data_IF_198235568829
#
_entry.id   IF_198235568829
#
_cell.length_a   1.000
_cell.length_b   1.000
_cell.length_c   1.000
_cell.angle_alpha   90.00
_cell.angle_beta   90.00
_cell.angle_gamma   90.00
#
_symmetry.space_group_name_H-M   'P 1'
#
loop_
_entity.id
_entity.type
_entity.pdbx_description
1 polymer ?
#
# COMPACT_ATOMS: atom_id res chain seq x y z
N UNK A 1 -1.88 4.43 -1.76
CA UNK A 1 -2.87 5.31 -2.17
C UNK A 1 -2.47 4.93 -3.48
N UNK A 2 -3.54 5.38 -4.41
CA UNK A 2 -3.77 4.87 -6.23
C UNK A 2 -3.42 6.76 -6.61
N UNK A 3 -2.26 6.60 -8.04
CA UNK A 3 -2.01 7.51 -8.32
C UNK A 3 -1.82 7.78 -9.82
N UNK A 4 -3.03 8.40 -10.07
CA UNK A 4 -3.24 8.54 -11.55
C UNK A 4 -2.33 10.02 -12.35
N UNK A 5 -1.73 9.76 -13.47
CA UNK A 5 -1.10 10.69 -14.35
C UNK A 5 -2.13 10.99 -15.42
N UNK A 6 -2.50 12.54 -14.75
CA UNK A 6 -3.32 12.89 -15.83
C UNK A 6 -5.08 12.46 -15.81
N UNK A 7 -5.17 11.03 -14.54
CA UNK A 7 -6.18 9.74 -14.54
C UNK A 7 -6.73 9.84 -12.92
N UNK A 8 -7.16 10.94 -12.53
CA UNK A 8 -7.47 11.13 -11.10
C UNK A 8 -8.76 10.70 -11.36
N UNK A 9 -9.71 10.61 -12.34
CA UNK A 9 -11.28 10.14 -11.73
C UNK A 9 -10.72 8.52 -11.35
N UNK A 10 -9.86 7.93 -12.47
CA UNK A 10 -9.46 6.61 -12.28
C UNK A 10 -8.78 6.17 -11.28
N UNK A 11 -7.65 7.02 -10.75
CA UNK A 11 -7.44 7.20 -9.28
C UNK A 11 -8.43 6.67 -8.67
N UNK A 12 -9.19 7.58 -8.03
CA UNK A 12 -10.07 7.73 -7.27
C UNK A 12 -11.29 6.68 -7.24
N UNK A 13 -11.84 6.40 -8.43
CA UNK A 13 -12.46 4.83 -8.43
C UNK A 13 -11.61 3.45 -8.30
N UNK A 14 -10.51 3.41 -8.44
CA UNK A 14 -9.76 2.35 -7.85
C UNK A 14 -9.73 2.12 -6.19
N UNK A 15 -9.50 3.63 -5.79
CA UNK A 15 -9.26 4.04 -4.43
C UNK A 15 -10.59 3.31 -3.47
N UNK A 16 -11.86 4.18 -4.21
CA UNK A 16 -13.17 3.32 -3.58
C UNK A 16 -13.39 2.24 -3.91
N UNK A 17 -12.75 1.27 -4.74
CA UNK A 17 -12.89 -0.25 -4.74
C UNK A 17 -12.10 -0.83 -3.59
N UNK A 18 -10.72 -0.48 -3.18
CA UNK A 18 -10.16 -0.72 -1.92
C UNK A 18 -11.42 -0.52 -0.98
N UNK A 19 -11.66 0.53 -0.69
CA UNK A 19 -12.37 1.37 0.43
C UNK A 19 -13.48 0.05 0.69
N UNK A 20 -14.11 0.03 -0.29
CA UNK A 20 -15.52 -0.92 -0.21
C UNK A 20 -15.60 -2.40 -0.09
N UNK A 21 -14.65 -2.82 -0.60
CA UNK A 21 -14.76 -4.43 -0.70
C UNK A 21 -13.26 -4.57 0.72
N UNK A 22 -12.16 -3.92 0.33
CA UNK A 22 -11.26 -4.49 1.58
C UNK A 22 -11.28 -4.04 2.94
N UNK A 23 -12.00 -2.58 2.98
CA UNK A 23 -12.07 -2.04 4.07
C UNK A 23 -10.87 -1.67 4.79
N UNK A 24 -9.86 -0.83 3.53
CA UNK A 24 -9.22 -0.03 4.37
C UNK A 24 -8.62 1.20 3.18
N UNK A 25 -8.53 2.27 4.64
CA UNK A 25 -8.12 3.65 3.95
C UNK A 25 -7.18 3.50 2.93
N UNK A 26 -8.20 4.29 1.38
CA UNK A 26 -7.12 4.58 0.33
C UNK A 26 -7.83 6.04 -0.05
N UNK A 27 -6.88 6.61 -1.09
CA UNK A 27 -7.37 7.87 -1.84
C UNK A 27 -6.53 7.77 -3.20
N UNK A 28 -7.13 8.31 -3.81
CA UNK A 28 -6.62 8.59 -5.54
C UNK A 28 -6.46 9.99 -5.73
N UNK A 29 -5.16 10.46 -5.77
CA UNK A 29 -4.33 11.47 -6.54
C UNK A 29 -4.41 11.57 -7.74
N UNK A 30 -3.75 12.63 -8.38
CA UNK A 30 -3.25 12.96 -9.63
C UNK A 30 -1.69 12.78 -9.14
N UNK A 31 -0.80 11.79 -10.12
CA UNK A 31 0.51 11.74 -9.22
C UNK A 31 1.32 12.79 -9.11
N UNK A 32 0.82 14.27 -10.40
CA UNK A 32 1.83 15.28 -9.98
C UNK A 32 1.69 15.79 -8.62
N UNK A 33 0.31 16.03 -8.39
CA UNK A 33 -0.37 16.23 -6.83
C UNK A 33 0.47 15.77 -5.69
N UNK A 34 0.56 14.50 -5.45
CA UNK A 34 0.35 13.72 -4.44
C UNK A 34 2.18 14.22 -3.61
N UNK A 35 3.25 14.59 -4.67
CA UNK A 35 4.11 15.24 -4.09
C UNK A 35 4.16 16.30 -2.70
N UNK A 36 2.58 16.99 -2.95
CA UNK A 36 2.78 18.58 -2.70
C UNK A 36 2.15 18.43 -1.25
N UNK A 37 2.29 17.32 -0.20
CA UNK A 37 1.54 17.32 0.93
C UNK A 37 1.42 16.02 1.00
N UNK A 38 0.77 14.78 0.48
CA UNK A 38 0.16 13.55 0.95
C UNK A 38 1.49 12.45 0.94
N UNK A 39 2.85 12.69 0.24
CA UNK A 39 3.48 12.08 0.14
C UNK A 39 4.59 12.12 1.59
N UNK A 40 4.10 12.92 2.62
CA UNK A 40 4.73 13.07 3.91
C UNK A 40 4.65 11.60 4.48
N UNK A 41 3.59 10.54 4.62
CA UNK A 41 3.03 9.61 5.01
C UNK A 41 3.89 8.27 4.54
N UNK A 42 5.19 8.63 3.63
CA UNK A 42 6.01 7.92 3.07
C UNK A 42 7.52 7.72 4.12
N UNK A 43 7.65 6.48 4.27
CA UNK A 43 8.74 6.09 5.00
C UNK A 43 8.49 5.56 6.65
N UNK A 44 9.06 5.85 7.35
CA UNK A 44 8.87 5.49 8.52
C UNK A 44 7.78 6.43 9.22
N UNK A 45 6.92 7.19 8.58
CA UNK A 45 6.02 8.08 9.34
C UNK A 45 4.58 7.16 9.27
N UNK A 46 4.47 6.00 8.41
CA UNK A 46 3.14 5.21 8.61
C UNK A 46 3.41 4.11 9.18
N UNK A 47 2.61 3.52 10.34
CA UNK A 47 2.76 1.94 10.42
C UNK A 47 1.46 1.42 10.38
N UNK A 48 1.20 0.36 9.34
CA UNK A 48 -0.05 -0.54 8.57
C UNK A 48 -0.03 -1.19 9.87
N UNK A 49 -1.35 -0.80 10.34
CA UNK A 49 -2.08 -2.44 10.65
C UNK A 49 -1.63 -3.46 11.57
N UNK A 50 -2.76 -4.37 11.27
CA UNK A 50 -2.16 -5.96 11.87
C UNK A 50 -0.91 -6.34 11.33
N UNK A 51 0.09 -6.43 10.51
CA UNK A 51 0.91 -6.94 9.79
C UNK A 51 2.17 -5.94 10.46
N UNK A 52 1.90 -5.27 10.51
CA UNK A 52 3.00 -4.21 11.44
C UNK A 52 3.33 -4.26 12.88
N UNK A 53 1.91 -4.75 13.61
CA UNK A 53 1.42 -5.23 15.24
C UNK A 53 2.19 -6.89 14.88
N UNK A 54 2.24 -7.37 13.94
CA UNK A 54 2.50 -8.85 14.31
C UNK A 54 4.01 -8.39 14.19
N UNK A 55 4.61 -8.08 13.09
CA UNK A 55 6.21 -7.68 13.19
C UNK A 55 6.64 -7.33 14.31
N UNK A 56 5.94 -6.04 14.83
CA UNK A 56 5.99 -5.54 16.46
C UNK A 56 6.50 -6.59 17.65
N UNK A 57 5.55 -7.14 17.72
CA UNK A 57 5.71 -8.28 18.52
C UNK A 57 6.49 -9.80 18.23
N UNK A 58 6.24 -9.99 17.37
CA UNK A 58 7.54 -10.97 17.09
C UNK A 58 8.86 -10.50 16.87
N UNK A 59 9.37 -9.14 16.94
CA UNK A 59 10.45 -8.49 17.44
C UNK A 59 10.69 -8.57 18.56
N UNK A 60 9.42 -8.19 19.45
CA UNK A 60 9.70 -8.66 21.01
C UNK A 60 9.74 -9.73 21.38
N UNK A 61 8.86 -10.75 20.99
CA UNK A 61 9.26 -11.75 21.05
C UNK A 61 11.09 -12.72 21.09
N UNK A 62 11.31 -11.97 20.00
CA UNK A 62 12.88 -11.94 19.96
C UNK A 62 13.64 -11.40 21.21
N UNK A 63 13.21 -10.23 21.13
CA UNK A 63 14.16 -9.85 22.51
C UNK A 63 13.86 -10.70 23.48
N UNK A 64 12.78 -10.63 23.78
CA UNK A 64 12.81 -11.83 25.02
C UNK A 64 13.38 -13.40 25.11
N UNK A 65 13.45 -13.60 23.79
CA UNK A 65 13.89 -15.09 24.22
C UNK A 65 16.18 -14.96 24.24
N UNK A 66 16.28 -13.88 23.75
CA UNK A 66 17.36 -13.93 23.78
C UNK A 66 18.26 -13.31 24.60
N UNK A 67 17.55 -12.72 25.52
CA UNK A 67 17.38 -11.97 26.98
C UNK A 67 17.82 -12.84 28.10
N UNK A 68 19.03 -12.58 28.75
CA UNK A 68 19.18 -13.60 30.18
C UNK A 68 17.29 -13.54 30.97
N UNK A 69 17.54 -14.41 32.10
CA UNK A 69 16.30 -14.48 32.55
C UNK A 69 16.41 -12.97 33.56
N UNK A 70 17.35 -12.46 34.43
CA UNK A 70 16.94 -11.49 34.95
C UNK A 70 16.52 -10.58 34.09
N UNK A 71 16.77 -9.93 33.21
CA UNK A 71 17.02 -9.28 32.03
C UNK A 71 15.35 -9.06 31.46
N UNK A 72 14.98 -10.74 31.60
CA UNK A 72 13.53 -11.02 30.64
C UNK A 72 12.56 -10.54 31.69
N UNK A 73 12.72 -10.60 32.62
CA UNK A 73 11.95 -10.28 34.08
C UNK A 73 11.22 -8.10 34.23
N UNK A 74 12.43 -7.88 33.61
CA UNK A 74 12.69 -6.71 33.94
C UNK A 74 11.66 -5.83 32.39
N UNK A 75 12.09 -7.11 30.99
CA UNK A 75 11.26 -6.44 30.06
C UNK A 75 9.71 -6.90 30.19
N UNK A 76 9.05 -7.83 30.63
CA UNK A 76 7.83 -8.12 30.95
C UNK A 76 7.59 -7.32 31.73
N UNK A 77 7.80 -6.43 32.40
CA UNK A 77 7.37 -6.00 33.91
C UNK A 77 7.56 -4.37 33.64
N UNK A 78 8.56 -3.91 32.94
CA UNK A 78 8.35 -2.44 32.58
C UNK A 78 7.55 -1.78 31.75
N UNK A 79 7.27 -0.71 31.76
CA UNK A 79 6.49 -0.30 30.87
C UNK A 79 6.72 0.30 29.72
N UNK A 80 5.92 -0.25 28.45
CA UNK A 80 6.36 -0.41 27.18
C UNK A 80 7.03 0.68 26.68
N UNK A 81 6.95 1.84 26.87
CA UNK A 81 7.78 3.07 26.44
C UNK A 81 8.97 2.98 26.97
N UNK A 82 9.28 1.91 27.79
CA UNK A 82 10.38 1.63 28.16
C UNK A 82 11.77 0.31 27.35
N UNK A 83 10.68 -0.58 27.54
CA UNK A 83 10.95 -1.24 26.71
C UNK A 83 11.43 -1.10 25.32
N UNK A 84 10.77 -0.41 24.40
CA UNK A 84 10.56 0.45 23.31
C UNK A 84 12.26 1.65 23.30
N UNK A 85 12.20 2.22 24.04
CA UNK A 85 13.60 3.01 24.13
C UNK A 85 14.36 2.28 24.08
N UNK A 86 14.64 1.31 24.78
CA UNK A 86 15.79 0.13 25.18
C UNK A 86 15.77 -0.44 24.13
N UNK A 87 15.07 -0.93 23.29
CA UNK A 87 15.06 -1.82 21.97
C UNK A 87 14.55 -1.48 20.79
N UNK A 88 14.60 -0.23 20.18
CA UNK A 88 14.19 0.59 19.09
C UNK A 88 14.08 -0.25 17.86
N UNK A 89 14.60 -1.66 17.89
CA UNK A 89 14.16 -2.49 16.91
C UNK A 89 13.18 -2.97 16.66
N UNK A 90 12.80 -3.16 17.74
CA UNK A 90 11.10 -3.46 18.19
C UNK A 90 10.27 -2.51 17.21
N UNK A 91 10.09 -1.14 17.67
CA UNK A 91 9.24 -0.49 16.92
C UNK A 91 9.50 -0.44 15.10
N UNK A 92 11.01 -0.23 15.04
CA UNK A 92 11.43 -0.09 13.59
C UNK A 92 11.02 -1.62 12.98
N UNK A 93 10.85 -2.93 13.70
CA UNK A 93 10.21 -3.58 12.70
C UNK A 93 8.12 -3.60 12.79
N UNK A 94 7.74 -2.27 12.46
CA UNK A 94 6.49 -1.49 12.83
C UNK A 94 6.34 -1.15 11.25
N UNK A 95 7.62 -0.60 10.83
CA UNK A 95 7.47 0.46 9.94
C UNK A 95 7.82 -0.91 8.49
N UNK A 96 7.18 -0.42 7.66
CA UNK A 96 7.50 -0.96 6.27
C UNK A 96 7.62 0.31 5.04
N UNK A 97 7.64 0.33 3.80
CA UNK A 97 7.39 0.86 2.81
C UNK A 97 5.97 1.32 2.33
N UNK A 98 6.00 2.06 2.44
CA UNK A 98 4.16 2.61 1.79
C UNK A 98 4.21 2.06 0.25
N UNK A 99 2.69 1.27 0.28
CA UNK A 99 2.70 1.02 -0.92
C UNK A 99 1.87 1.91 -1.77
N UNK A 100 2.78 2.69 -2.80
CA UNK A 100 0.99 3.56 -4.03
C UNK A 100 1.94 2.61 -5.19
N UNK A 101 0.29 2.51 -5.86
CA UNK A 101 -0.42 1.93 -7.25
C UNK A 101 -0.17 3.09 -7.64
N UNK A 102 0.41 2.81 -8.74
CA UNK A 102 0.66 4.03 -10.27
C UNK A 102 -0.37 3.64 -11.16
N UNK A 103 -0.81 4.45 -11.93
CA UNK A 103 -1.53 4.39 -12.78
C UNK A 103 -1.29 5.09 -14.17
N UNK A 104 -0.46 4.68 -15.65
CA UNK A 104 0.09 5.78 -16.34
C UNK A 104 -0.21 4.79 -17.86
N UNK A 105 -1.25 6.06 -18.13
CA UNK A 105 -1.58 6.16 -19.75
C UNK A 105 -0.14 6.30 -20.87
N UNK A 106 -0.70 5.64 -22.06
CA UNK A 106 0.30 5.33 -22.96
C UNK A 106 1.20 7.13 -23.53
N UNK A 107 0.76 7.92 -23.25
CA UNK A 107 1.06 8.93 -23.50
C UNK A 107 2.74 9.45 -22.90
N UNK A 108 3.41 10.01 -23.59
CA UNK A 108 5.13 10.19 -23.84
C UNK A 108 4.99 11.58 -22.18
N UNK A 109 4.11 12.29 -22.72
CA UNK A 109 4.23 12.96 -21.54
C UNK A 109 3.92 12.35 -20.10
N UNK A 110 2.84 12.08 -20.32
CA UNK A 110 2.42 11.41 -18.72
C UNK A 110 3.53 10.12 -18.29
N UNK A 111 4.36 9.15 -19.39
CA UNK A 111 5.34 8.22 -18.99
C UNK A 111 6.40 9.46 -18.29
N UNK A 112 6.72 10.33 -18.51
CA UNK A 112 8.05 11.01 -18.38
C UNK A 112 7.74 11.04 -16.75
N UNK A 113 6.68 11.87 -16.74
CA UNK A 113 5.81 12.34 -15.17
C UNK A 113 6.12 11.46 -14.43
N UNK A 114 5.24 9.80 -14.90
CA UNK A 114 5.07 9.10 -14.04
C UNK A 114 6.71 8.39 -13.72
N UNK A 115 7.78 8.61 -14.36
CA UNK A 115 9.05 8.47 -14.13
C UNK A 115 9.62 9.11 -12.99
N UNK A 116 9.45 10.37 -12.65
CA UNK A 116 9.73 11.41 -12.21
C UNK A 116 9.14 11.08 -10.73
N UNK A 117 7.99 10.93 -11.14
CA UNK A 117 7.09 10.43 -9.44
C UNK A 117 7.86 9.13 -9.02
N UNK A 118 7.50 7.92 -9.83
CA UNK A 118 7.80 7.00 -9.01
C UNK A 118 9.89 7.00 -8.25
N UNK A 119 10.83 7.77 -9.17
CA UNK A 119 11.69 7.86 -8.50
C UNK A 119 12.19 8.90 -7.12
N UNK A 120 11.26 9.78 -7.41
CA UNK A 120 11.17 10.54 -6.19
C UNK A 120 10.17 10.11 -4.92
N UNK A 121 9.24 9.26 -4.98
CA UNK A 121 8.88 8.62 -4.28
C UNK A 121 9.28 7.07 -3.72
N UNK A 122 9.83 7.00 -4.34
CA UNK A 122 10.78 5.20 -4.16
C UNK A 122 11.87 5.44 -3.24
N UNK A 123 12.59 6.21 -3.38
CA UNK A 123 13.44 6.65 -2.32
C UNK A 123 12.80 7.83 -0.99
N UNK A 124 11.82 8.25 -0.98
CA UNK A 124 11.28 8.09 0.15
C UNK A 124 10.33 6.96 1.02
N UNK A 125 10.58 5.70 0.94
CA UNK A 125 10.30 4.68 1.20
C UNK A 125 8.71 4.25 0.95
N UNK A 126 8.34 4.27 -0.51
CA UNK A 126 7.30 3.93 -1.17
C UNK A 126 7.69 2.78 -1.96
N UNK A 127 6.82 1.43 -1.86
CA UNK A 127 6.97 0.44 -2.87
C UNK A 127 5.81 0.66 -3.53
N UNK A 128 6.42 0.43 -5.28
CA UNK A 128 5.57 0.70 -5.97
C UNK A 128 5.10 -0.64 -7.03
N UNK A 129 4.08 -0.06 -7.24
CA UNK A 129 2.75 -1.24 -8.23
C UNK A 129 2.78 -0.03 -9.54
N UNK A 130 2.74 -0.55 -10.67
CA UNK A 130 2.84 0.26 -11.72
C UNK A 130 1.69 -0.65 -12.23
N UNK A 131 0.75 -0.06 -12.95
CA UNK A 131 -0.25 -0.19 -14.40
C UNK A 131 -0.39 0.22 -15.17
N UNK A 132 0.56 -0.56 -16.53
CA UNK A 132 0.56 0.54 -17.37
C UNK A 132 0.78 -0.32 -18.84
N UNK A 133 0.67 0.58 -19.98
CA UNK A 133 1.29 -0.57 -21.45
C UNK A 133 2.54 -0.79 -21.28
N UNK A 134 3.14 -1.94 -21.80
CA UNK A 134 4.56 -2.14 -21.71
C UNK A 134 5.37 -1.08 -22.43
N UNK A 135 6.38 -0.37 -21.52
CA UNK A 135 7.54 0.52 -21.68
C UNK A 135 8.67 0.16 -21.14
N UNK A 136 9.25 -0.07 -21.81
CA UNK A 136 11.31 -0.59 -20.88
C UNK A 136 11.91 0.57 -20.22
N UNK A 137 11.79 1.44 -20.19
CA UNK A 137 11.73 2.78 -19.52
C UNK A 137 10.98 2.75 -17.98
N UNK A 138 9.81 2.53 -18.33
CA UNK A 138 9.01 2.72 -16.66
C UNK A 138 9.33 1.38 -16.39
N UNK A 139 9.64 0.32 -16.81
CA UNK A 139 10.15 -1.00 -16.12
C UNK A 139 11.51 -0.83 -15.54
N UNK A 140 12.05 -0.03 -15.84
CA UNK A 140 13.31 0.74 -15.30
C UNK A 140 13.23 1.06 -14.48
N UNK A 141 12.45 2.06 -14.45
CA UNK A 141 12.20 3.21 -13.37
C UNK A 141 11.53 2.60 -12.08
N UNK A 142 10.51 1.20 -12.53
CA UNK A 142 9.79 0.64 -11.71
C UNK A 142 10.56 -0.56 -10.67
N UNK A 143 12.14 -1.11 -11.23
CA UNK A 143 12.50 -2.08 -11.32
C UNK A 143 13.64 -1.35 -9.99
N UNK A 144 14.22 -0.39 -10.47
CA UNK A 144 15.56 -0.13 -10.39
C UNK A 144 15.39 0.18 -8.30
N UNK A 145 16.46 -0.65 -7.90
CA UNK A 145 16.25 -0.71 -6.74
C UNK A 145 16.80 0.98 -6.00
N UNK A 146 16.09 1.87 -4.55
CA UNK A 146 16.87 2.82 -4.07
C UNK A 146 18.58 2.21 -3.32
N UNK A 147 19.24 2.97 -3.73
CA UNK A 147 20.62 2.98 -2.60
C UNK A 147 20.04 2.45 -1.28
N UNK A 148 19.50 3.19 -0.71
CA UNK A 148 18.74 3.47 0.92
C UNK A 148 18.18 2.83 1.00
N UNK A 149 17.14 1.75 0.18
CA UNK A 149 16.16 1.35 0.71
C UNK A 149 16.27 -0.58 0.39
N UNK A 150 16.67 -1.34 0.64
CA UNK A 150 17.39 -2.79 0.76
C UNK A 150 15.85 -3.84 0.50
N UNK A 151 14.75 -3.16 1.36
CA UNK A 151 13.70 -3.88 1.39
C UNK A 151 12.50 -3.31 0.41
N UNK A 152 13.17 -2.60 -0.47
CA UNK A 152 11.98 -2.09 -1.77
C UNK A 152 11.52 -3.08 -2.16
N UNK A 153 10.40 -3.33 -2.62
CA UNK A 153 9.57 -4.06 -3.36
C UNK A 153 8.56 -3.21 -4.54
N UNK A 154 8.41 -3.98 -5.98
CA UNK A 154 8.09 -3.15 -7.04
C UNK A 154 6.90 -4.39 -7.68
N UNK A 155 6.38 -3.90 -8.30
CA UNK A 155 5.81 -4.78 -9.45
C UNK A 155 4.98 -3.82 -10.11
N UNK A 156 5.55 -4.50 -11.84
CA UNK A 156 5.07 -3.97 -12.82
C UNK A 156 3.82 -4.63 -13.44
N UNK A 157 2.54 -4.22 -13.67
CA UNK A 157 1.32 -4.94 -14.14
C UNK A 157 1.36 -4.75 -15.89
N UNK A 158 2.13 -5.16 -16.45
CA UNK A 158 1.74 -4.92 -17.79
C UNK A 158 0.02 -5.30 -18.33
N UNK A 159 -0.40 -4.19 -18.90
CA UNK A 159 -1.48 -4.14 -19.77
C UNK A 159 -1.45 -4.16 -21.25
N UNK A 160 -2.48 -5.33 -22.10
CA UNK A 160 -2.35 -5.18 -23.62
C UNK A 160 -2.51 -3.84 -24.05
N UNK A 161 -1.07 -3.21 -24.95
CA UNK A 161 -1.39 -2.08 -25.50
C UNK A 161 -2.45 -1.93 -26.69
N UNK A 162 -2.69 -0.71 -26.18
CA UNK A 162 -4.14 -0.23 -27.12
C UNK A 162 -3.34 0.91 -28.12
N UNK A 163 -2.51 1.88 -27.22
CA UNK A 163 -2.06 3.05 -27.83
C UNK A 163 -3.32 4.05 -27.85
N UNK A 164 -4.53 3.82 -27.13
CA UNK A 164 -5.31 4.85 -27.18
C UNK A 164 -5.63 5.12 -25.50
N UNK A 165 -5.99 6.10 -25.23
CA UNK A 165 -5.98 6.69 -24.03
C UNK A 165 -7.43 6.15 -23.05
N UNK A 166 -8.10 5.99 -24.16
CA UNK A 166 -9.65 5.72 -23.75
C UNK A 166 -9.86 4.46 -23.28
N UNK A 167 -9.19 3.47 -24.17
CA UNK A 167 -9.51 2.15 -24.27
C UNK A 167 -8.01 1.60 -22.97
N UNK A 168 -7.25 2.19 -22.81
CA UNK A 168 -6.01 2.29 -21.76
C UNK A 168 -7.11 2.40 -20.55
N UNK A 169 -7.80 3.19 -20.45
CA UNK A 169 -8.74 3.58 -18.65
C UNK A 169 -9.29 2.76 -18.75
N UNK A 170 -10.21 2.13 -19.61
CA UNK A 170 -11.22 0.57 -19.68
C UNK A 170 -10.11 -0.08 -18.63
N UNK A 171 -8.79 -0.73 -19.54
CA UNK A 171 -8.39 -1.83 -19.07
C UNK A 171 -7.44 -1.74 -18.10
N UNK A 172 -6.65 -0.56 -17.70
CA UNK A 172 -6.62 -0.42 -15.71
C UNK A 172 -7.77 0.21 -15.03
N UNK A 173 -8.96 0.21 -15.27
CA UNK A 173 -9.88 -0.15 -14.27
C UNK A 173 -10.00 -1.62 -13.57
N UNK A 174 -10.62 -2.14 -15.20
CA UNK A 174 -10.44 -3.96 -14.64
C UNK A 174 -9.38 -4.28 -13.45
N UNK A 175 -7.95 -3.62 -13.53
CA UNK A 175 -6.74 -4.04 -13.05
C UNK A 175 -7.06 -3.47 -11.97
N UNK A 176 -7.85 -2.28 -11.54
CA UNK A 176 -7.77 -2.14 -9.99
C UNK A 176 -8.99 -2.45 -9.04
N UNK A 177 -10.03 -3.22 -10.10
CA UNK A 177 -11.40 -3.82 -9.21
C UNK A 177 -10.90 -5.16 -8.97
N UNK A 178 -10.08 -5.59 -10.08
CA UNK A 178 -9.07 -7.43 -9.74
C UNK A 178 -8.25 -7.05 -8.30
N UNK A 179 -7.49 -5.98 -8.58
CA UNK A 179 -6.18 -6.04 -7.16
C UNK A 179 -7.58 -5.69 -6.05
N UNK A 180 -8.36 -5.01 -5.87
CA UNK A 180 -9.46 -4.72 -4.62
C UNK A 180 -10.09 -5.60 -4.52
N UNK A 181 -10.28 -6.57 -5.32
CA UNK A 181 -10.72 -8.01 -5.15
C UNK A 181 -10.12 -8.92 -4.30
N UNK A 182 -8.56 -9.01 -4.94
CA UNK A 182 -7.99 -9.99 -4.30
C UNK A 182 -7.09 -9.81 -3.19
N UNK A 183 -7.04 -8.52 -2.84
CA UNK A 183 -6.90 -8.02 -2.07
C UNK A 183 -8.15 -8.13 -0.57
N UNK A 184 -9.11 -8.37 -1.06
CA UNK A 184 -10.42 -8.61 0.42
C UNK A 184 -10.30 -10.38 0.51
N UNK A 185 -10.32 -10.83 -0.75
CA UNK A 185 -9.63 -12.21 -0.38
C UNK A 185 -8.99 -12.65 0.39
N UNK A 186 -7.49 -11.87 0.16
CA UNK A 186 -6.91 -12.02 1.15
C UNK A 186 -6.29 -11.59 2.74
N UNK A 187 -7.08 -10.39 2.74
CA UNK A 187 -7.21 -10.03 4.16
C UNK A 187 -8.17 -10.34 4.74
N UNK A 188 -9.39 -11.01 4.31
CA UNK A 188 -10.62 -12.11 4.70
C UNK A 188 -9.93 -13.47 5.23
N UNK A 189 -9.31 -14.07 4.35
CA UNK A 189 -8.72 -15.33 5.20
C UNK A 189 -7.60 -15.05 6.03
N UNK A 190 -6.56 -14.11 6.37
CA UNK A 190 -6.04 -13.78 7.01
C UNK A 190 -6.43 -13.39 8.45
N UNK A 191 -7.72 -12.77 8.16
CA UNK A 191 -8.49 -12.56 9.58
C UNK A 191 -9.43 -14.20 10.21
N UNK A 192 -9.68 -14.69 8.96
CA UNK A 192 -10.59 -15.98 9.44
C UNK A 192 -9.10 -16.89 10.00
N UNK A 193 -7.76 -16.41 9.67
CA UNK A 193 -7.33 -17.04 9.99
C UNK A 193 -6.70 -16.58 11.78
N UNK A 194 -6.81 -15.65 11.87
CA UNK A 194 -6.59 -14.95 13.08
C UNK A 194 -7.46 -15.30 14.52
N UNK A 195 -8.79 -15.92 13.67
CA UNK A 195 -9.82 -16.21 14.30
C UNK A 195 -10.97 -14.66 14.56
N UNK A 196 -10.60 -13.62 13.66
CA UNK A 196 -11.51 -12.45 13.88
C UNK A 196 -12.79 -12.72 13.47
N UNK A 197 -13.82 -12.91 14.52
CA UNK A 197 -15.27 -12.70 14.18
C UNK A 197 -15.88 -11.84 13.48
N UNK A 198 -17.20 -11.90 12.45
CA UNK A 198 -17.57 -10.51 11.75
C UNK A 198 -16.74 -9.33 11.43
N UNK A 199 -15.69 -9.76 10.79
CA UNK A 199 -14.64 -8.52 10.55
C UNK A 199 -15.15 -7.99 9.08
N UNK A 200 -15.91 -8.38 8.58
CA UNK A 200 -16.77 -7.98 8.00
C UNK A 200 -16.22 -7.67 6.22
N UNK A 201 -14.88 -8.18 5.96
CA UNK A 201 -14.74 -8.07 4.50
C UNK A 201 -14.83 -9.44 3.57
N UNK A 202 -15.48 -8.81 3.05
CA UNK A 202 -16.19 -10.14 1.95
C UNK A 202 -16.27 -9.17 0.32
N UNK A 203 -15.35 -10.36 -0.38
CA UNK A 203 -15.16 -9.86 -1.85
C UNK A 203 -16.04 -9.61 -2.97
N UNK A 204 -17.44 -10.49 -2.15
CA UNK A 204 -18.54 -10.40 -3.39
C UNK A 204 -19.55 -9.64 -2.94
N UNK A 205 -19.20 -8.76 -1.31
CA UNK A 205 -20.38 -8.00 -0.78
C UNK A 205 -20.07 -6.57 -0.58
N UNK A 206 -20.01 -5.71 -1.38
CA UNK A 206 -19.11 -3.73 -1.19
C UNK A 206 -20.09 -4.03 0.12
N UNK A 207 -19.37 -3.38 1.35
CA UNK A 207 -20.01 -2.75 2.39
C UNK A 207 -20.45 -1.59 2.47
N UNK A 208 -20.95 -0.34 2.37
CA UNK A 208 -21.57 0.83 2.62
C UNK A 208 -21.63 1.36 1.28
N UNK A 209 -22.84 0.21 0.11
CA UNK A 209 -23.58 0.76 -0.49
C UNK A 209 -24.80 1.88 0.20
N UNK A 210 -24.23 3.20 -0.11
CA UNK A 210 -25.49 3.99 1.00
C UNK A 210 -26.30 3.84 -0.10
N UNK A 211 -27.51 3.09 0.41
CA UNK A 211 -28.51 3.38 -0.42
C UNK A 211 -29.33 4.82 0.21
N UNK A 212 -29.17 5.95 -0.35
CA UNK A 212 -30.12 6.88 -0.39
C UNK A 212 -31.53 6.35 -0.42
N UNK A 213 -32.05 5.97 1.02
CA UNK A 213 -33.85 5.76 1.55
C UNK A 213 -34.24 7.60 0.93
N UNK A 214 -34.83 8.31 -0.27
CA UNK A 214 -36.24 8.78 0.13
C UNK A 214 -36.93 8.22 0.46
N UNK A 215 -37.43 8.57 1.62
CA UNK A 215 -38.71 8.34 2.29
C UNK A 215 -39.58 9.42 1.68
N UNK A 216 -40.42 9.49 0.92
CA UNK A 216 -41.45 10.51 0.23
C UNK A 216 -42.50 9.81 1.09
#
# INVERSE_FOLDING_TARGET
HILGTGLIGLAREGALKIREVVLNHSEGYDAAEFKHGPNTILGKNTVFGLQSLESVLSAYARVLRNAPEAERNVLLTAAPAEVLAKNPGILEAGFGNYPLVFVCPPDERDIRITISQIHTHKIRGADILLVAEKRPELALAVEGKPANDPNYRSLYLEIPSTGDRDLFVFSAALVLQWLAFRMSVRKGAYLDGLGVQDHGVHPDVPKNVSKSITVD
#
